data_IF_935854775935
#
_entry.id   IF_935854775935
#
_cell.length_a   1.000
_cell.length_b   1.000
_cell.length_c   1.000
_cell.angle_alpha   90.00
_cell.angle_beta   90.00
_cell.angle_gamma   90.00
#
_symmetry.space_group_name_H-M   'P 1'
#
loop_
_entity.id
_entity.type
_entity.pdbx_description
1 polymer ?
#
# COMPACT_ATOMS: atom_id res chain seq x y z
N UNK A 1 -1.65 15.49 -11.19
CA UNK A 1 -2.07 14.31 -10.59
C UNK A 1 -3.40 14.10 -11.20
N UNK A 2 -4.14 12.72 -11.62
CA UNK A 2 -5.46 12.66 -12.07
C UNK A 2 -6.21 11.85 -10.59
N UNK A 3 -7.02 11.72 -10.65
CA UNK A 3 -7.42 10.87 -9.52
C UNK A 3 -8.75 10.59 -9.43
N UNK A 4 -8.85 9.50 -9.45
CA UNK A 4 -10.43 8.70 -9.73
C UNK A 4 -11.00 8.53 -7.98
N UNK A 5 -12.26 8.45 -8.15
CA UNK A 5 -12.72 7.20 -6.55
C UNK A 5 -14.30 6.64 -7.12
N UNK A 6 -14.67 5.95 -6.95
CA UNK A 6 -15.74 5.02 -7.57
C UNK A 6 -16.87 5.60 -6.41
N UNK A 7 -16.43 5.95 -5.46
CA UNK A 7 -17.51 5.94 -4.46
C UNK A 7 -17.82 7.55 -4.07
N UNK A 8 -17.23 8.22 -4.36
CA UNK A 8 -17.36 9.78 -4.24
C UNK A 8 -17.79 10.89 -5.83
N UNK A 9 -18.56 11.54 -5.61
CA UNK A 9 -19.17 12.49 -7.22
C UNK A 9 -18.08 13.80 -6.74
N UNK A 10 -17.98 13.81 -7.68
CA UNK A 10 -16.64 15.19 -8.09
C UNK A 10 -17.17 16.27 -7.34
N UNK A 11 -18.16 16.49 -6.86
CA UNK A 11 -18.76 18.13 -6.38
C UNK A 11 -18.51 17.81 -4.78
N UNK A 12 -17.90 16.46 -4.18
CA UNK A 12 -17.75 16.41 -2.72
C UNK A 12 -16.99 16.57 -2.12
N UNK A 13 -15.70 16.40 -3.11
CA UNK A 13 -14.42 16.73 -2.40
C UNK A 13 -13.49 18.16 -1.84
N UNK A 14 -13.71 18.29 -0.63
CA UNK A 14 -12.82 19.12 -0.33
C UNK A 14 -11.71 19.04 -0.10
N UNK A 15 -10.92 19.22 -1.04
CA UNK A 15 -9.29 18.67 -0.80
C UNK A 15 -8.33 20.28 -0.58
N UNK A 16 -8.00 19.80 0.34
CA UNK A 16 -7.34 21.37 0.64
C UNK A 16 -6.55 22.05 -0.57
N UNK A 17 -6.54 23.70 -0.66
CA UNK A 17 -6.59 24.35 -1.79
C UNK A 17 -5.21 24.24 -2.31
N UNK A 18 -4.32 23.55 -1.92
CA UNK A 18 -3.05 23.82 -2.41
C UNK A 18 -1.96 22.34 -3.41
N UNK A 19 -3.31 21.50 -3.70
CA UNK A 19 -2.98 20.29 -4.04
C UNK A 19 -3.49 20.43 -5.13
N UNK A 20 -3.10 20.31 -6.59
CA UNK A 20 -3.51 20.57 -8.16
C UNK A 20 -3.66 18.63 -8.47
N UNK A 21 -4.93 18.81 -7.51
CA UNK A 21 -6.00 17.40 -8.30
C UNK A 21 -7.04 17.63 -9.40
N UNK A 22 -6.51 16.74 -9.97
CA UNK A 22 -7.56 16.81 -11.63
C UNK A 22 -8.55 15.55 -10.69
N UNK A 23 -10.00 16.05 -10.30
CA UNK A 23 -11.04 15.00 -10.25
C UNK A 23 -11.62 14.48 -11.75
N UNK A 24 -11.30 13.13 -12.34
CA UNK A 24 -11.39 12.61 -13.70
C UNK A 24 -12.40 11.83 -13.46
N UNK A 25 -13.57 11.71 -14.52
CA UNK A 25 -14.68 10.54 -14.71
C UNK A 25 -13.59 9.34 -15.36
N UNK A 26 -14.06 8.00 -15.18
CA UNK A 26 -13.69 6.87 -15.89
C UNK A 26 -13.06 7.14 -17.60
N UNK A 27 -14.35 7.57 -18.35
CA UNK A 27 -14.08 8.26 -19.72
C UNK A 27 -12.63 9.25 -20.13
N UNK A 28 -12.21 10.04 -18.85
CA UNK A 28 -11.47 10.95 -19.11
C UNK A 28 -10.41 10.97 -18.94
N UNK A 29 -9.89 9.26 -18.77
CA UNK A 29 -8.41 9.02 -18.12
C UNK A 29 -7.80 8.48 -19.86
N UNK A 30 -6.34 9.40 -20.04
CA UNK A 30 -5.81 9.39 -21.08
C UNK A 30 -4.59 8.49 -20.57
N UNK A 31 -5.00 7.15 -20.49
CA UNK A 31 -3.97 5.99 -20.40
C UNK A 31 -2.50 6.29 -21.28
N UNK A 32 -2.58 6.56 -22.26
CA UNK A 32 -1.66 6.99 -23.38
C UNK A 32 -0.18 7.56 -22.77
N UNK A 33 -0.72 8.62 -21.93
CA UNK A 33 -0.09 9.41 -20.66
C UNK A 33 0.53 9.09 -19.46
N UNK A 34 -0.20 8.10 -18.81
CA UNK A 34 0.24 7.48 -17.53
C UNK A 34 1.36 6.55 -17.82
N UNK A 35 2.07 7.20 -16.82
CA UNK A 35 3.15 6.54 -16.36
C UNK A 35 3.01 5.09 -15.25
N UNK A 36 2.28 5.52 -14.12
CA UNK A 36 1.62 4.33 -13.44
C UNK A 36 0.29 4.66 -12.75
N UNK A 37 -0.07 4.23 -12.04
CA UNK A 37 -1.51 3.74 -11.45
C UNK A 37 -1.30 3.61 -9.99
N UNK A 38 -1.42 4.97 -9.34
CA UNK A 38 -1.62 4.41 -7.84
C UNK A 38 -3.08 4.02 -7.26
N UNK A 39 -3.30 2.84 -6.72
CA UNK A 39 -4.05 2.24 -6.41
C UNK A 39 -4.10 1.98 -4.39
N UNK A 40 -5.34 2.62 -4.20
CA UNK A 40 -5.76 1.87 -2.88
C UNK A 40 -5.84 0.62 -2.67
N UNK A 41 -5.66 0.34 -1.45
CA UNK A 41 -5.38 -1.28 -0.97
C UNK A 41 -7.08 -1.70 -0.94
N UNK A 42 -8.30 -0.85 -1.10
CA UNK A 42 -9.20 -1.54 -1.16
C UNK A 42 -9.92 -1.24 -2.37
N UNK A 43 -9.15 -0.30 -3.40
CA UNK A 43 -10.07 -1.03 -4.50
C UNK A 43 -10.08 -2.15 -5.42
N UNK A 44 -11.30 -1.80 -6.17
CA UNK A 44 -11.61 -3.31 -6.73
C UNK A 44 -10.57 -3.97 -8.13
N UNK A 45 -9.56 -4.64 -7.79
CA UNK A 45 -8.67 -4.96 -8.70
C UNK A 45 -9.19 -5.49 -10.07
N UNK A 46 -10.42 -5.80 -10.14
CA UNK A 46 -11.53 -6.26 -11.35
C UNK A 46 -12.29 -5.51 -12.36
N UNK A 47 -11.93 -4.16 -11.38
CA UNK A 47 -12.75 -2.55 -11.85
C UNK A 47 -11.82 -2.51 -13.81
N UNK A 48 -12.60 -2.17 -14.52
CA UNK A 48 -12.31 -1.72 -15.77
C UNK A 48 -11.01 -1.03 -16.09
N UNK A 49 -10.54 -0.13 -15.40
CA UNK A 49 -9.74 0.88 -15.31
C UNK A 49 -8.50 -0.17 -15.22
N UNK A 50 -8.25 -1.09 -14.14
CA UNK A 50 -7.21 -1.95 -13.29
C UNK A 50 -6.67 -2.85 -14.95
N UNK A 51 -7.74 -3.09 -15.82
CA UNK A 51 -7.66 -4.47 -16.44
C UNK A 51 -7.22 -3.62 -17.72
N UNK A 52 -7.59 -2.59 -18.65
CA UNK A 52 -7.45 -1.30 -19.32
C UNK A 52 -5.92 -1.17 -18.95
N UNK A 53 -5.51 -0.66 -17.55
CA UNK A 53 -4.43 -0.51 -17.35
C UNK A 53 -3.02 -1.60 -17.82
N UNK A 54 -3.64 -3.18 -17.00
CA UNK A 54 -2.76 -4.64 -17.52
C UNK A 54 -2.64 -4.50 -19.11
N UNK A 55 -4.15 -4.35 -20.09
CA UNK A 55 -3.37 -4.50 -21.55
C UNK A 55 -2.59 -3.41 -21.99
N UNK A 56 -3.02 -2.50 -21.64
CA UNK A 56 -2.00 -1.23 -21.77
C UNK A 56 -0.52 -1.56 -21.03
N UNK A 57 0.11 -2.15 -20.52
CA UNK A 57 1.48 -2.53 -19.74
C UNK A 57 1.82 -1.49 -18.74
N UNK A 58 0.63 -0.42 -18.29
CA UNK A 58 1.02 0.36 -17.31
C UNK A 58 1.20 -0.04 -16.05
N UNK A 59 2.35 0.46 -15.13
CA UNK A 59 2.27 0.09 -14.02
C UNK A 59 1.42 0.13 -13.01
N UNK A 60 0.78 -0.73 -12.14
CA UNK A 60 -0.30 -0.40 -10.43
C UNK A 60 0.90 -0.82 -9.62
N UNK A 61 0.30 0.20 -9.00
CA UNK A 61 1.64 0.25 -7.60
C UNK A 61 0.36 0.58 -6.31
N UNK A 62 0.75 0.17 -5.58
CA UNK A 62 0.56 0.36 -3.75
C UNK A 62 1.49 1.60 -3.41
N UNK A 63 0.65 2.49 -2.57
CA UNK A 63 1.16 3.15 -1.73
C UNK A 63 2.65 2.90 -0.98
N UNK A 64 2.60 1.60 -0.62
CA UNK A 64 3.72 0.57 -0.41
C UNK A 64 5.04 0.85 -1.50
N UNK A 65 4.55 0.12 -2.35
CA UNK A 65 5.20 0.44 -3.56
C UNK A 65 6.19 1.65 -3.74
N UNK A 66 5.43 2.40 -3.53
CA UNK A 66 5.87 4.18 -4.01
C UNK A 66 6.82 4.37 -2.83
N UNK A 67 6.17 4.25 -1.75
CA UNK A 67 7.05 4.51 -0.65
C UNK A 67 8.83 3.69 -0.77
N UNK A 68 8.58 2.06 -1.12
CA UNK A 68 9.80 1.86 -1.04
C UNK A 68 10.58 2.16 -2.26
N UNK A 69 10.06 2.34 -3.38
CA UNK A 69 10.96 3.49 -4.46
C UNK A 69 11.50 4.09 -3.86
N UNK A 70 11.12 5.74 -3.42
CA UNK A 70 11.82 6.79 -3.33
C UNK A 70 12.03 6.67 -1.53
N UNK A 71 11.65 6.31 -0.69
CA UNK A 71 12.49 6.35 0.95
C UNK A 71 13.86 4.85 0.53
N UNK A 72 14.55 6.01 1.46
CA UNK A 72 16.09 4.97 1.58
C UNK A 72 16.63 4.31 2.93
N UNK A 73 15.79 4.68 4.00
CA UNK A 73 16.00 4.36 5.35
C UNK A 73 15.66 2.60 5.39
N UNK A 74 16.17 2.10 6.08
CA UNK A 74 16.12 0.45 6.49
C UNK A 74 14.59 0.12 6.25
N UNK A 75 14.37 -1.08 5.91
CA UNK A 75 12.65 -1.33 6.17
C UNK A 75 12.72 -2.96 6.81
N UNK A 76 11.52 -3.38 7.64
CA UNK A 76 11.63 -4.66 8.42
C UNK A 76 9.80 -4.51 7.94
N UNK A 77 9.40 -5.54 7.07
CA UNK A 77 8.35 -6.09 6.91
C UNK A 77 7.32 -6.87 7.56
N UNK A 78 6.44 -6.65 8.12
CA UNK A 78 5.52 -7.18 8.78
C UNK A 78 4.15 -7.65 8.66
N UNK A 79 3.50 -9.17 7.61
CA UNK A 79 2.80 -9.44 7.81
C UNK A 79 2.08 -11.03 8.34
N UNK A 80 1.10 -11.21 8.12
CA UNK A 80 0.29 -11.85 8.77
C UNK A 80 -1.35 -11.73 8.82
N UNK A 81 -1.77 -12.95 9.23
CA UNK A 81 -3.28 -12.58 9.42
C UNK A 81 -3.60 -11.66 10.97
N UNK A 82 -3.29 -12.30 12.02
CA UNK A 82 -3.42 -11.40 13.43
C UNK A 82 -2.12 -11.55 13.70
N UNK A 83 -1.72 -10.00 14.57
CA UNK A 83 -0.92 -9.50 15.80
C UNK A 83 0.34 -8.56 14.73
N UNK A 84 -0.43 -8.54 13.51
CA UNK A 84 0.68 -7.65 12.60
C UNK A 84 0.90 -6.10 13.94
N UNK A 85 -0.09 -4.96 13.90
CA UNK A 85 -0.05 -4.12 14.43
C UNK A 85 0.90 -4.13 15.78
N UNK A 86 0.36 -5.01 16.90
CA UNK A 86 1.38 -5.45 17.88
C UNK A 86 2.62 -5.57 17.87
N UNK A 87 3.02 -6.53 16.77
CA UNK A 87 4.54 -6.53 17.10
C UNK A 87 5.31 -5.68 16.09
N UNK A 88 4.53 -4.35 15.01
CA UNK A 88 5.03 -3.40 14.47
C UNK A 88 5.46 -2.60 15.85
N UNK A 89 3.86 -2.64 16.69
CA UNK A 89 4.39 -1.32 17.75
C UNK A 89 5.42 -1.48 18.61
N UNK A 90 5.72 -3.00 19.09
CA UNK A 90 6.55 -3.16 19.76
C UNK A 90 7.72 -3.45 19.05
N UNK A 91 8.34 -3.60 17.89
CA UNK A 91 9.69 -3.24 17.31
C UNK A 91 9.94 -2.05 17.43
N UNK A 92 8.87 -0.96 17.36
CA UNK A 92 9.20 0.57 16.96
C UNK A 92 9.96 0.89 18.55
N UNK A 93 8.64 1.02 19.69
CA UNK A 93 9.54 0.94 20.84
C UNK A 93 10.73 0.21 20.89
N UNK A 94 10.88 -1.41 21.39
CA UNK A 94 11.66 -1.74 21.39
C UNK A 94 13.32 -1.35 20.55
N UNK A 95 13.22 -0.72 19.21
CA UNK A 95 14.35 -0.22 18.71
C UNK A 95 14.65 1.14 18.84
N UNK A 96 14.00 1.85 19.53
CA UNK A 96 13.84 3.19 19.99
C UNK A 96 14.41 3.22 21.06
N UNK A 97 14.34 2.51 22.36
CA UNK A 97 14.70 2.24 23.30
C UNK A 97 16.16 1.85 23.91
N UNK A 98 16.69 1.42 21.94
CA UNK A 98 17.83 0.97 21.70
C UNK A 98 19.01 1.45 20.88
N UNK A 99 17.95 3.35 21.09
CA UNK A 99 18.38 4.72 20.52
C UNK A 99 18.78 4.48 18.97
N UNK A 100 17.85 3.92 18.38
CA UNK A 100 17.80 3.19 17.04
C UNK A 100 16.62 4.00 16.44
N UNK A 101 16.62 5.16 15.82
CA UNK A 101 15.24 6.11 15.60
C UNK A 101 14.48 5.29 14.25
N UNK A 102 13.24 4.60 14.87
CA UNK A 102 12.45 3.76 14.17
C UNK A 102 10.98 4.47 14.53
N UNK A 103 10.10 4.15 13.33
CA UNK A 103 8.76 4.78 13.23
C UNK A 103 8.22 3.04 12.54
N UNK A 104 7.02 3.10 13.27
CA UNK A 104 6.08 1.82 12.57
C UNK A 104 5.07 2.71 11.51
N UNK A 105 4.23 1.97 10.53
CA UNK A 105 3.78 2.66 9.37
C UNK A 105 3.04 1.53 8.78
N UNK A 106 2.49 2.06 8.10
CA UNK A 106 1.52 1.17 6.42
C UNK A 106 0.04 0.92 7.24
N UNK A 107 -0.04 -0.46 6.98
CA UNK A 107 -1.52 -0.30 7.97
C UNK A 107 -1.85 -0.15 8.99
N UNK A 108 -1.27 0.50 10.12
CA UNK A 108 -1.26 0.46 11.53
C UNK A 108 -1.82 1.98 11.66
N UNK A 109 -2.12 2.50 10.69
CA UNK A 109 -2.82 3.94 11.09
C UNK A 109 -1.89 4.94 10.72
N UNK A 110 -1.00 4.80 10.54
CA UNK A 110 -0.12 6.04 10.01
C UNK A 110 0.19 5.86 8.40
N UNK A 111 -0.37 6.59 7.41
CA UNK A 111 0.17 6.35 5.97
C UNK A 111 1.28 6.58 5.42
N UNK A 112 2.16 5.41 4.66
CA UNK A 112 3.62 5.40 4.58
C UNK A 112 3.72 6.77 3.87
N UNK A 113 3.14 7.21 3.20
CA UNK A 113 3.68 8.39 1.80
C UNK A 113 3.52 9.97 2.63
N UNK A 114 3.20 9.31 4.19
CA UNK A 114 3.47 11.08 4.32
C UNK A 114 4.80 10.98 4.85
N UNK A 115 5.46 9.95 5.05
CA UNK A 115 6.76 9.68 5.99
C UNK A 115 8.12 9.23 4.68
N UNK A 116 7.40 9.56 3.57
CA UNK A 116 7.96 9.42 1.75
C UNK A 116 10.04 9.82 2.13
N UNK A 117 9.71 11.17 2.36
CA UNK A 117 10.91 11.76 2.48
C UNK A 117 11.83 11.81 4.08
N UNK A 118 11.29 11.46 5.14
CA UNK A 118 11.60 11.10 6.66
C UNK A 118 12.72 10.09 6.10
N UNK A 119 13.83 10.69 7.17
CA UNK A 119 14.80 9.76 7.39
C UNK A 119 14.61 8.63 8.40
N UNK A 120 14.90 7.44 9.11
CA UNK A 120 14.86 6.95 10.29
C UNK A 120 16.20 5.69 10.13
N UNK A 121 16.38 5.29 11.25
CA UNK A 121 17.57 3.88 11.19
C UNK A 121 16.66 3.07 10.40
N UNK A 122 15.20 2.87 11.13
CA UNK A 122 14.20 1.85 10.41
C UNK A 122 13.01 2.26 10.36
N UNK A 123 12.63 1.65 9.17
CA UNK A 123 10.74 1.85 9.05
C UNK A 123 10.17 0.32 9.31
N UNK A 124 9.49 0.37 10.43
CA UNK A 124 8.64 -1.36 10.55
C UNK A 124 7.54 -0.72 9.31
N UNK A 125 7.11 -1.75 8.73
CA UNK A 125 6.13 -1.36 8.10
C UNK A 125 5.19 -2.78 8.02
N UNK A 126 3.70 -2.15 8.46
CA UNK A 126 2.33 -2.97 8.33
C UNK A 126 2.00 -3.69 7.31
N UNK A 127 1.92 -4.70 6.47
CA UNK A 127 1.16 -4.73 5.26
C UNK A 127 0.72 -5.50 5.47
N UNK A 128 -0.67 -5.66 5.10
CA UNK A 128 -1.97 -6.29 4.82
C UNK A 128 -1.73 -7.15 3.26
N UNK A 129 -2.90 -8.15 3.09
CA UNK A 129 -3.00 -8.80 1.96
C UNK A 129 -3.19 -8.31 0.85
N UNK A 130 -4.33 -6.86 0.62
CA UNK A 130 -4.49 -6.17 0.16
C UNK A 130 -3.62 -5.19 -0.64
N UNK A 131 -2.22 -4.95 -0.04
CA UNK A 131 -1.35 -4.13 -0.30
C UNK A 131 -0.32 -5.37 -1.17
N UNK A 132 -0.66 -6.52 -1.08
CA UNK A 132 0.06 -7.46 -1.36
C UNK A 132 -0.29 -7.98 -2.84
N UNK A 133 -2.01 -7.87 -2.60
CA UNK A 133 -2.51 -7.91 -4.06
C UNK A 133 -2.55 -7.17 -4.95
N UNK A 134 -2.53 -6.00 -4.93
CA UNK A 134 -2.09 -4.51 -5.95
C UNK A 134 -0.96 -5.08 -6.99
N UNK A 135 0.11 -5.08 -5.96
CA UNK A 135 1.02 -5.32 -7.03
C UNK A 135 2.76 -6.00 -5.90
N UNK A 136 3.39 -6.88 -7.11
CA UNK A 136 4.42 -7.78 -5.98
C UNK A 136 5.46 -6.60 -5.68
N UNK A 137 5.67 -6.72 -4.40
CA UNK A 137 6.96 -6.13 -3.27
C UNK A 137 8.18 -6.59 -4.13
N UNK A 138 8.91 -5.73 -3.45
CA UNK A 138 10.50 -5.61 -3.98
C UNK A 138 11.53 -6.93 -2.70
N UNK A 139 12.22 -7.34 -2.87
CA UNK A 139 12.74 -8.18 -1.67
C UNK A 139 12.91 -7.76 -0.68
N UNK A 140 12.81 -8.14 0.43
CA UNK A 140 13.21 -7.46 1.78
C UNK A 140 14.43 -8.19 2.55
N UNK A 141 15.54 -7.35 2.90
CA UNK A 141 16.62 -8.10 4.02
C UNK A 141 15.84 -8.85 5.28
N UNK A 142 15.09 -8.04 5.50
CA UNK A 142 14.32 -8.87 6.35
C UNK A 142 12.70 -8.95 6.66
N UNK A 143 11.72 -9.87 6.14
CA UNK A 143 9.94 -9.74 5.97
C UNK A 143 9.82 -10.88 7.28
N UNK A 144 9.01 -10.71 7.95
CA UNK A 144 8.17 -11.75 8.87
C UNK A 144 6.76 -11.79 8.69
N UNK A 145 6.31 -13.17 8.65
CA UNK A 145 5.26 -13.62 8.29
C UNK A 145 4.83 -14.12 9.72
N UNK A 146 3.87 -13.47 10.13
CA UNK A 146 3.31 -14.08 11.67
C UNK A 146 2.72 -15.42 11.84
N UNK A 147 1.56 -15.15 11.24
CA UNK A 147 0.69 -16.64 10.78
C UNK A 147 -0.41 -16.73 9.93
N UNK A 148 -0.76 -17.14 9.39
CA UNK A 148 -1.64 -17.63 8.15
C UNK A 148 -2.76 -18.41 8.50
N UNK A 149 -3.97 -17.60 8.66
CA UNK A 149 -5.42 -18.08 9.46
C UNK A 149 -6.42 -17.43 8.35
N UNK A 150 -7.60 -18.25 8.17
CA UNK A 150 -8.81 -17.89 7.35
C UNK A 150 -9.16 -16.77 7.52
N UNK A 151 -9.04 -15.78 6.71
CA UNK A 151 -9.19 -14.43 6.78
C UNK A 151 -9.61 -13.90 4.88
N UNK A 152 -10.35 -12.74 4.68
CA UNK A 152 -10.94 -12.19 4.00
C UNK A 152 -10.79 -12.77 2.51
N UNK A 153 -11.97 -14.17 2.57
CA UNK A 153 -12.20 -15.35 1.76
C UNK A 153 -13.07 -14.50 0.52
N UNK A 154 -14.00 -13.46 0.84
CA UNK A 154 -14.81 -12.94 0.25
C UNK A 154 -13.92 -12.02 -0.99
N UNK A 155 -12.44 -11.40 -0.92
CA UNK A 155 -11.73 -10.53 -1.43
C UNK A 155 -10.92 -11.82 -2.47
N UNK A 156 -10.43 -12.80 -1.42
CA UNK A 156 -9.35 -13.67 -2.45
C UNK A 156 -10.04 -14.89 -3.08
N UNK A 157 -11.51 -15.25 -2.59
CA UNK A 157 -12.01 -16.10 -3.20
C UNK A 157 -11.70 -17.25 -2.65
N UNK A 158 -10.53 -17.39 -2.50
CA UNK A 158 -10.08 -18.85 -1.20
C UNK A 158 -9.00 -18.69 -0.09
N UNK A 159 -9.09 -19.44 0.71
CA UNK A 159 -8.10 -19.55 1.73
C UNK A 159 -6.49 -20.12 0.92
N UNK A 160 -6.37 -20.68 -0.12
CA UNK A 160 -5.31 -20.84 -0.41
C UNK A 160 -4.96 -19.69 -1.19
N UNK A 161 -5.37 -18.89 -2.25
CA UNK A 161 -5.09 -17.81 -2.84
C UNK A 161 -4.58 -16.75 -1.97
N UNK A 162 -5.09 -16.26 -0.44
CA UNK A 162 -5.19 -15.70 0.37
C UNK A 162 -3.90 -15.91 1.39
N UNK A 163 -3.41 -17.33 1.25
CA UNK A 163 -1.96 -17.77 1.38
C UNK A 163 -0.99 -17.76 0.54
N UNK A 164 -1.41 -17.66 -0.51
CA UNK A 164 -0.18 -17.52 -1.87
C UNK A 164 0.26 -16.06 -1.90
N UNK A 165 -0.58 -15.15 -1.47
CA UNK A 165 -0.80 -13.80 -1.54
C UNK A 165 0.35 -13.24 -0.65
N UNK A 166 0.28 -14.02 0.58
CA UNK A 166 1.25 -13.84 1.71
C UNK A 166 2.68 -14.19 2.16
N UNK A 167 2.63 -15.15 1.24
CA UNK A 167 4.44 -16.02 0.86
C UNK A 167 4.95 -14.90 -0.37
#
# INVERSE_FOLDING_TARGET
FMTFDTRVKKESFNLKKNLNFNFITEGEIDFNNLKFIACSPGFDLNHNIIKTAKEKNIEIKSDINIFLEENTSKKILISGTNGKSTVCSWLEKLFNYQHLDTLAIGNIGRPVLEFVEEKKDFFVLEVSSFHLDIAPLPKFKLSVLLNITPDHIDRHGSFNEYAKIKK
#
